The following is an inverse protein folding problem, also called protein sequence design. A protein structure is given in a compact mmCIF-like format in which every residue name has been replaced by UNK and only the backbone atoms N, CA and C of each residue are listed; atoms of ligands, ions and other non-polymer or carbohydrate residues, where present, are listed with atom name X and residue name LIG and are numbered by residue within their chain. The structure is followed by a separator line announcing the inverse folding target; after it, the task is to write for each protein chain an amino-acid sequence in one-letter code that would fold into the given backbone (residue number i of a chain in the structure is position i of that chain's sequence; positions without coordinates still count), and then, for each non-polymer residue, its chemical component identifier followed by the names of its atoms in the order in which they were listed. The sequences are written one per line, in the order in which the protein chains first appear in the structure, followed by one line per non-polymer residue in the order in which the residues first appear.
data_IF_472184679677
#
_entry.id   IF_472184679677
#
_cell.length_a   1.000
_cell.length_b   1.000
_cell.length_c   1.000
_cell.angle_alpha   90.00
_cell.angle_beta   90.00
_cell.angle_gamma   90.00
#
_symmetry.space_group_name_H-M   'P 1'
#
loop_
_entity.id
_entity.type
_entity.pdbx_description
1 polymer ?
#
# COMPACT_ATOMS: atom_id res chain seq x y z
N UNK A 1 33.11 -17.23 -10.01
CA UNK A 1 32.23 -18.07 -9.22
C UNK A 1 30.66 -17.88 -9.76
N UNK A 2 30.16 -17.87 -10.85
CA UNK A 2 28.96 -17.59 -11.31
C UNK A 2 28.26 -18.78 -11.48
N UNK A 3 28.82 -19.92 -11.47
CA UNK A 3 28.10 -21.58 -11.55
C UNK A 3 27.19 -21.96 -10.33
N UNK A 4 28.37 -21.58 -9.43
CA UNK A 4 27.89 -22.05 -7.64
C UNK A 4 26.63 -21.23 -7.34
N UNK A 5 26.33 -19.93 -7.64
CA UNK A 5 25.51 -19.22 -7.31
C UNK A 5 23.87 -19.33 -7.96
N UNK A 6 24.20 -19.76 -9.29
CA UNK A 6 22.65 -20.37 -10.05
C UNK A 6 22.57 -21.85 -8.94
N UNK A 7 23.58 -22.87 -8.53
CA UNK A 7 23.15 -24.00 -8.20
C UNK A 7 22.46 -23.70 -6.46
N UNK A 8 23.10 -22.54 -5.86
CA UNK A 8 22.25 -22.26 -4.69
C UNK A 8 21.01 -21.43 -4.85
N UNK A 9 21.28 -20.85 -5.79
CA UNK A 9 19.62 -20.49 -6.34
C UNK A 9 18.43 -21.25 -6.33
N UNK A 10 18.94 -22.36 -7.73
CA UNK A 10 17.88 -23.34 -7.38
C UNK A 10 17.89 -24.58 -5.65
N UNK A 11 18.87 -24.74 -4.99
CA UNK A 11 18.71 -25.79 -3.87
C UNK A 11 17.76 -25.09 -2.83
N UNK A 12 17.85 -23.32 -2.65
CA UNK A 12 17.11 -22.86 -1.71
C UNK A 12 15.65 -22.74 -2.26
N UNK A 13 15.46 -22.63 -4.20
CA UNK A 13 13.85 -23.40 -4.54
C UNK A 13 13.29 -24.83 -3.72
N UNK A 14 14.22 -25.40 -4.22
CA UNK A 14 13.89 -27.32 -3.61
C UNK A 14 13.79 -27.36 -2.61
N UNK A 15 14.41 -26.64 -1.68
CA UNK A 15 14.56 -26.93 -0.12
C UNK A 15 13.33 -26.16 0.42
N UNK A 16 13.02 -24.89 -0.20
CA UNK A 16 11.64 -23.75 0.18
C UNK A 16 10.64 -25.29 0.21
N UNK A 17 10.38 -25.32 -1.22
CA UNK A 17 9.57 -25.94 -1.82
C UNK A 17 9.10 -27.41 -1.04
N UNK A 18 10.07 -28.00 -1.05
CA UNK A 18 10.00 -29.51 -0.08
C UNK A 18 9.63 -29.45 1.14
N UNK A 19 10.36 -28.25 1.60
CA UNK A 19 10.26 -27.94 3.63
C UNK A 19 8.62 -27.40 3.30
N UNK A 20 7.75 -26.83 2.37
CA UNK A 20 6.46 -26.38 2.47
C UNK A 20 5.65 -27.75 2.14
N UNK A 21 5.83 -28.33 0.86
CA UNK A 21 5.04 -29.66 0.51
C UNK A 21 4.69 -30.57 2.11
N UNK A 22 6.14 -30.52 2.34
CA UNK A 22 6.20 -31.33 3.72
C UNK A 22 5.40 -30.90 4.89
N UNK A 23 5.79 -29.44 4.90
CA UNK A 23 4.52 -28.83 6.49
C UNK A 23 2.67 -29.27 5.78
N UNK A 24 2.56 -28.67 4.30
CA UNK A 24 1.42 -29.15 4.06
C UNK A 24 1.07 -30.36 4.51
N UNK A 25 1.68 -31.53 3.48
CA UNK A 25 1.12 -32.91 4.26
C UNK A 25 1.52 -33.33 5.72
N UNK A 26 2.25 -32.61 6.61
CA UNK A 26 2.09 -32.67 8.06
C UNK A 26 0.84 -32.54 8.73
N UNK A 27 0.64 -31.16 7.73
CA UNK A 27 -0.94 -29.95 8.42
C UNK A 27 -2.04 -30.79 8.45
N UNK A 28 -2.42 -31.91 6.94
CA UNK A 28 -3.32 -32.42 6.54
C UNK A 28 -3.41 -34.17 7.14
N UNK A 29 -2.08 -34.78 7.47
CA UNK A 29 -2.17 -36.04 8.45
C UNK A 29 -2.11 -36.07 9.80
N UNK A 30 -1.39 -34.76 10.48
CA UNK A 30 -1.57 -34.92 11.85
C UNK A 30 -2.69 -33.83 12.23
N UNK A 31 -3.09 -33.14 11.78
CA UNK A 31 -4.21 -32.21 11.89
C UNK A 31 -5.71 -32.23 11.05
N UNK A 32 -6.28 -33.55 11.16
CA UNK A 32 -7.46 -33.75 10.21
C UNK A 32 -8.48 -32.59 10.75
N UNK A 33 -8.83 -32.05 11.81
CA UNK A 33 -9.98 -31.26 12.03
C UNK A 33 -9.43 -29.61 11.02
N UNK A 34 -7.92 -29.83 11.21
CA UNK A 34 -7.70 -28.40 10.73
C UNK A 34 -8.13 -28.09 9.23
N UNK A 35 -8.59 -28.90 8.49
CA UNK A 35 -9.02 -29.33 6.75
C UNK A 35 -10.44 -28.84 7.26
N UNK A 36 -10.98 -29.30 8.64
CA UNK A 36 -12.66 -28.51 8.56
C UNK A 36 -12.86 -27.64 8.73
N UNK A 37 -12.15 -26.76 9.81
CA UNK A 37 -11.67 -25.49 10.14
C UNK A 37 -11.33 -24.58 8.68
N UNK A 38 -10.98 -25.23 7.95
CA UNK A 38 -10.27 -24.65 6.85
C UNK A 38 -11.51 -24.34 5.48
N UNK A 39 -12.42 -25.29 6.15
CA UNK A 39 -13.56 -25.20 4.88
C UNK A 39 -14.59 -24.36 5.59
N UNK A 40 -14.81 -24.25 6.65
CA UNK A 40 -15.27 -23.45 7.59
C UNK A 40 -15.00 -21.96 7.13
N UNK A 41 -13.54 -21.44 7.31
CA UNK A 41 -12.82 -20.12 7.05
C UNK A 41 -13.17 -20.21 5.28
N UNK A 42 -12.96 -21.39 4.91
CA UNK A 42 -12.99 -20.95 3.17
C UNK A 42 -13.86 -19.65 2.36
N UNK A 43 -15.12 -19.22 2.55
CA UNK A 43 -15.61 -18.55 1.96
C UNK A 43 -14.99 -17.26 2.83
N UNK A 44 -14.81 -16.72 3.60
CA UNK A 44 -13.71 -15.81 4.20
C UNK A 44 -12.58 -15.29 3.35
N UNK A 45 -11.71 -16.47 3.39
CA UNK A 45 -10.66 -16.54 2.92
C UNK A 45 -10.86 -16.29 1.17
N UNK A 46 -11.82 -17.17 0.91
CA UNK A 46 -11.97 -16.28 -0.60
C UNK A 46 -12.87 -15.05 -1.13
N UNK A 47 -13.62 -14.21 -0.30
CA UNK A 47 -14.15 -12.97 -0.33
C UNK A 47 -12.39 -12.18 -0.18
N UNK A 48 -11.91 -12.42 0.97
CA UNK A 48 -10.51 -11.38 1.04
C UNK A 48 -10.03 -11.60 -0.08
N UNK A 49 -9.63 -13.02 -0.80
CA UNK A 49 -8.52 -13.15 -1.81
C UNK A 49 -9.26 -12.35 -3.31
N UNK A 50 -10.46 -12.30 -3.57
CA UNK A 50 -11.38 -11.82 -4.37
C UNK A 50 -10.85 -10.48 -4.36
N UNK A 51 -11.25 -9.78 -2.89
CA UNK A 51 -11.32 -8.22 -2.78
C UNK A 51 -9.48 -7.77 -3.08
N UNK A 52 -8.97 -8.56 -2.63
CA UNK A 52 -7.55 -8.04 -2.63
C UNK A 52 -7.20 -8.41 -4.17
N UNK A 53 -7.76 -9.70 -5.46
CA UNK A 53 -7.37 -9.03 -6.49
C UNK A 53 -8.16 -8.14 -7.36
N UNK A 54 -9.18 -7.87 -6.94
CA UNK A 54 -9.86 -6.72 -7.48
C UNK A 54 -8.93 -5.18 -6.88
N UNK A 55 -8.67 -5.18 -5.89
CA UNK A 55 -7.79 -4.46 -5.48
C UNK A 55 -6.57 -3.63 -6.07
N UNK A 56 -6.02 -5.14 -6.10
CA UNK A 56 -4.68 -4.83 -7.42
C UNK A 56 -4.75 -4.67 -8.75
N UNK A 57 -5.78 -5.10 -8.92
CA UNK A 57 -6.26 -5.33 -10.76
C UNK A 57 -6.61 -3.96 -10.48
N UNK A 58 -7.13 -3.18 -9.65
CA UNK A 58 -7.29 -1.66 -9.54
C UNK A 58 -6.50 -0.67 -9.84
N UNK A 59 -5.08 -1.44 -8.94
CA UNK A 59 -3.99 -0.85 -8.85
C UNK A 59 -3.24 -0.07 -10.40
N UNK A 60 -3.64 -2.11 -10.57
CA UNK A 60 -2.70 -2.20 -11.85
C UNK A 60 -3.28 -1.40 -13.09
N UNK A 61 -5.13 -1.32 -13.75
CA UNK A 61 -5.46 -1.13 -14.54
C UNK A 61 -5.50 0.57 -14.31
N UNK A 62 -5.12 1.07 -12.58
CA UNK A 62 -5.18 2.49 -12.67
C UNK A 62 -3.71 3.51 -13.34
N UNK A 63 -2.88 2.18 -13.18
CA UNK A 63 -1.31 2.50 -14.12
C UNK A 63 -0.91 1.60 -15.29
N UNK A 64 -1.52 2.44 -16.27
CA UNK A 64 -1.06 2.57 -17.63
C UNK A 64 0.59 3.05 -18.27
N UNK A 65 0.53 4.03 -17.20
CA UNK A 65 1.39 5.40 -17.80
C UNK A 65 2.43 5.57 -16.62
N UNK A 66 2.43 5.24 -15.57
CA UNK A 66 3.47 5.18 -14.22
C UNK A 66 4.38 4.34 -14.04
N UNK A 67 4.89 4.26 -14.71
CA UNK A 67 6.70 3.09 -13.97
C UNK A 67 7.70 4.42 -13.91
N UNK A 68 7.50 5.75 -13.91
CA UNK A 68 7.71 6.88 -13.42
C UNK A 68 7.17 7.88 -12.00
N UNK A 69 5.80 7.86 -11.58
CA UNK A 69 5.55 8.22 -10.64
C UNK A 69 4.68 7.52 -9.26
N UNK A 70 5.49 6.30 -9.46
CA UNK A 70 5.55 5.55 -7.48
C UNK A 70 5.61 6.37 -6.56
N UNK A 71 6.85 7.50 -6.43
CA UNK A 71 6.76 7.88 -5.69
C UNK A 71 6.38 8.80 -4.95
N UNK A 72 5.62 9.69 -6.37
CA UNK A 72 5.07 10.82 -5.82
C UNK A 72 3.75 10.62 -5.56
N UNK A 73 2.89 9.48 -5.60
CA UNK A 73 1.42 9.72 -5.62
C UNK A 73 1.34 9.33 -3.90
N UNK A 74 2.23 9.06 -3.42
CA UNK A 74 2.59 8.67 -2.07
C UNK A 74 2.55 9.57 -1.14
N UNK A 75 3.37 10.57 -1.41
CA UNK A 75 4.00 12.20 -1.09
C UNK A 75 2.88 13.14 -0.85
N UNK A 76 1.61 12.85 -1.76
CA UNK A 76 0.76 13.53 -1.54
C UNK A 76 -0.77 13.51 -0.64
N UNK A 77 -0.23 11.87 -0.25
CA UNK A 77 -1.14 11.89 1.51
C UNK A 77 -0.50 12.23 2.77
N UNK A 78 0.65 11.97 2.17
CA UNK A 78 1.79 12.25 3.71
C UNK A 78 1.83 14.16 4.00
N UNK A 79 1.82 14.94 2.32
CA UNK A 79 1.19 16.37 2.71
C UNK A 79 0.01 16.52 3.01
N UNK A 80 -0.99 15.95 2.58
CA UNK A 80 -2.63 16.07 3.58
C UNK A 80 -2.38 15.57 4.63
N UNK A 81 -1.65 14.97 5.25
CA UNK A 81 -1.60 14.85 6.34
C UNK A 81 -0.49 15.29 7.34
N UNK A 82 0.04 16.00 6.99
CA UNK A 82 1.57 16.99 7.53
C UNK A 82 1.41 17.78 7.71
N UNK A 83 0.31 18.66 7.35
CA UNK A 83 -0.67 19.76 7.16
C UNK A 83 0.47 21.08 7.34
N UNK A 84 0.85 21.42 6.53
CA UNK A 84 1.42 22.71 6.32
C UNK A 84 0.44 24.20 6.77
N UNK A 85 0.62 24.81 7.75
CA UNK A 85 -0.57 25.35 8.15
C UNK A 85 0.30 26.89 7.78
N UNK A 86 0.76 27.38 6.84
CA UNK A 86 1.41 28.44 6.07
C UNK A 86 0.12 28.53 5.01
N UNK A 87 -1.10 28.25 3.97
CA UNK A 87 -1.43 28.68 3.38
C UNK A 87 -3.03 29.00 3.34
N UNK A 88 -3.16 29.76 4.47
CA UNK A 88 -4.58 30.80 5.45
C UNK A 88 -4.35 31.80 5.10
N UNK A 89 -3.26 32.68 5.14
CA UNK A 89 -3.32 34.08 4.55
C UNK A 89 -2.73 34.64 3.66
N UNK A 90 -3.33 34.55 2.34
CA UNK A 90 -3.10 36.37 2.40
C UNK A 90 -4.63 37.12 2.22
N UNK A 91 -5.54 36.17 1.91
CA UNK A 91 -6.87 37.13 2.09
C UNK A 91 -7.29 37.72 3.46
N UNK A 92 -6.45 37.63 4.27
CA UNK A 92 -7.29 38.90 5.53
C UNK A 92 -5.93 40.48 5.14
N UNK A 93 -5.62 40.54 4.27
CA UNK A 93 -4.83 42.12 4.02
C UNK A 93 -5.29 42.83 2.97
N UNK A 94 -6.55 43.08 2.84
CA UNK A 94 -7.36 43.80 2.17
C UNK A 94 -8.52 44.13 2.98
N UNK A 95 -8.96 43.38 4.16
CA UNK A 95 -10.34 44.05 4.83
C UNK A 95 -9.45 45.47 6.02
N UNK A 96 -8.39 45.67 5.93
CA UNK A 96 -7.63 46.43 7.07
C UNK A 96 -7.03 47.92 5.72
N UNK A 97 -7.45 48.03 4.42
CA UNK A 97 -7.08 49.48 4.38
C UNK A 97 -8.21 49.89 3.77
N UNK A 98 -9.28 50.02 4.54
CA UNK A 98 -10.49 50.40 4.26
C UNK A 98 -10.97 51.93 5.40
N UNK A 99 -10.27 52.26 5.89
CA UNK A 99 -10.56 54.12 7.41
C UNK A 99 -9.86 53.88 7.66
N UNK A 100 -9.24 55.46 6.92
CA UNK A 100 -8.84 56.14 7.57
C UNK A 100 -8.26 57.51 6.82
N UNK A 101 -9.04 58.14 5.46
CA UNK A 101 -8.68 58.88 5.09
C UNK A 101 -9.83 60.46 6.18
N UNK A 102 -9.18 60.70 7.42
CA UNK A 102 -9.31 62.20 7.49
C UNK A 102 -7.98 62.78 8.36
N UNK A 103 -6.87 63.40 8.07
CA UNK A 103 -6.49 64.22 8.70
C UNK A 103 -6.11 65.51 8.12
N UNK A 104 -6.70 66.55 7.40
CA UNK A 104 -6.03 67.52 6.90
C UNK A 104 -5.29 68.22 7.69
N UNK A 105 -4.35 68.62 6.89
CA UNK A 105 -3.42 70.01 6.58
C UNK A 105 -4.06 70.96 7.75
N UNK A 106 -3.22 71.13 8.67
CA UNK A 106 -2.87 72.82 9.29
C UNK A 106 -1.30 72.78 9.94
#
# INVERSE_FOLDING_TARGET
MEIQQLLLKFKFHILITSTFSILIFALIYLAPPFLDILKYFWPLLLSTALFLIVVVLFGRISSPVTEISGEKTGEGILDYVGGQPEELQPHLRELHEGEGESSKVE
#
